data_IF_748374340097
#
_entry.id   IF_748374340097
#
_cell.length_a   1.000
_cell.length_b   1.000
_cell.length_c   1.000
_cell.angle_alpha   90.00
_cell.angle_beta   90.00
_cell.angle_gamma   90.00
#
_symmetry.space_group_name_H-M   'P 1'
#
loop_
_entity.id
_entity.type
_entity.pdbx_description
1 polymer ?
#
# COMPACT_ATOMS: atom_id res chain seq x y z
N UNK A 1 4.10 -37.65 25.92
CA UNK A 1 5.31 -36.89 26.17
C UNK A 1 4.32 -35.41 26.80
N UNK A 2 5.49 -34.55 27.73
CA UNK A 2 4.37 -33.80 28.20
C UNK A 2 5.56 -32.23 26.67
N UNK A 3 4.25 -31.60 26.74
CA UNK A 3 4.85 -30.65 25.12
C UNK A 3 5.64 -29.66 26.07
N UNK A 4 7.10 -28.87 25.82
CA UNK A 4 7.77 -28.05 26.73
C UNK A 4 6.84 -26.87 26.09
N UNK A 5 6.61 -25.48 26.90
CA UNK A 5 6.03 -24.31 26.38
C UNK A 5 7.02 -23.67 26.02
N UNK A 6 6.94 -22.95 24.86
CA UNK A 6 7.44 -21.47 24.49
C UNK A 6 8.59 -20.96 25.31
N UNK A 7 7.93 -21.03 25.84
CA UNK A 7 8.58 -20.12 27.32
C UNK A 7 9.75 -20.33 27.88
N UNK A 8 9.73 -21.99 27.86
CA UNK A 8 10.68 -22.89 28.79
C UNK A 8 11.77 -23.21 27.49
N UNK A 9 11.73 -22.72 26.29
CA UNK A 9 12.83 -22.61 25.21
C UNK A 9 13.37 -21.34 25.22
N UNK A 10 12.79 -20.08 25.76
CA UNK A 10 12.91 -19.27 25.35
C UNK A 10 13.75 -18.66 26.91
N UNK A 11 13.67 -19.03 27.78
CA UNK A 11 14.77 -19.45 28.93
C UNK A 11 15.57 -20.00 28.79
N UNK A 12 15.68 -21.00 28.04
CA UNK A 12 17.02 -22.06 28.16
C UNK A 12 17.89 -21.17 26.89
N UNK A 13 17.52 -20.61 26.14
CA UNK A 13 18.39 -19.78 25.24
C UNK A 13 18.99 -18.43 25.67
N UNK A 14 18.48 -17.90 26.80
CA UNK A 14 19.53 -16.82 27.54
C UNK A 14 20.77 -16.97 27.58
N UNK A 15 21.76 -16.02 27.08
CA UNK A 15 22.98 -15.84 27.70
C UNK A 15 23.06 -15.72 29.37
N UNK A 16 24.05 -15.84 29.76
CA UNK A 16 24.38 -16.19 31.04
C UNK A 16 24.86 -14.87 31.50
N UNK A 17 25.33 -14.10 31.05
CA UNK A 17 25.96 -12.57 31.25
C UNK A 17 24.64 -11.69 31.29
N UNK A 18 23.66 -12.00 31.57
CA UNK A 18 22.28 -11.20 32.21
C UNK A 18 22.21 -11.25 33.51
N UNK A 19 22.70 -12.03 34.26
CA UNK A 19 22.21 -12.07 35.58
C UNK A 19 23.47 -11.42 36.37
N UNK A 20 22.63 -10.03 35.94
CA UNK A 20 23.37 -9.16 37.51
C UNK A 20 22.20 -9.22 38.67
N UNK A 21 23.37 -9.60 39.91
CA UNK A 21 22.96 -9.73 41.68
C UNK A 21 22.56 -8.29 41.61
N UNK A 22 21.32 -8.02 42.07
CA UNK A 22 20.56 -7.07 43.18
C UNK A 22 19.75 -6.01 42.94
N UNK A 23 18.11 -6.24 42.60
CA UNK A 23 17.36 -5.45 42.42
C UNK A 23 15.73 -6.64 42.77
N UNK A 24 15.75 -6.86 44.21
CA UNK A 24 14.31 -7.20 44.43
C UNK A 24 13.76 -6.09 44.77
N UNK A 25 12.98 -5.76 43.71
CA UNK A 25 11.83 -4.78 43.75
C UNK A 25 10.39 -5.47 43.62
N UNK A 26 9.40 -5.27 44.78
CA UNK A 26 8.32 -6.17 44.93
C UNK A 26 6.87 -6.27 43.41
N UNK A 27 6.22 -7.43 43.19
CA UNK A 27 5.46 -7.04 42.28
C UNK A 27 4.60 -6.34 43.19
N UNK A 28 4.14 -5.42 41.43
CA UNK A 28 2.89 -4.23 42.28
C UNK A 28 1.96 -4.75 41.42
N UNK A 29 0.80 -5.34 41.77
CA UNK A 29 -0.15 -5.50 40.48
C UNK A 29 -0.25 -4.72 39.55
N UNK A 30 -0.14 -5.24 38.52
CA UNK A 30 -0.50 -4.53 37.01
C UNK A 30 -2.10 -4.85 36.63
N UNK A 31 -2.92 -3.53 36.83
CA UNK A 31 -4.21 -3.29 36.70
C UNK A 31 -4.73 -3.62 35.17
N UNK A 32 -5.46 -4.98 34.85
CA UNK A 32 -6.60 -5.47 34.22
C UNK A 32 -6.09 -4.56 32.66
N UNK A 33 -6.07 -5.08 31.72
CA UNK A 33 -5.75 -4.32 30.44
C UNK A 33 -6.93 -4.46 29.66
N UNK A 34 -7.19 -2.70 29.53
CA UNK A 34 -8.27 -1.73 29.23
C UNK A 34 -8.35 -2.49 27.61
N UNK A 35 -9.56 -2.88 27.20
CA UNK A 35 -9.53 -3.15 26.05
C UNK A 35 -9.37 -2.15 25.24
N UNK A 36 -7.68 -1.59 24.54
CA UNK A 36 -8.12 -0.18 23.84
C UNK A 36 -8.39 -1.01 22.48
N UNK A 37 -9.71 -0.20 21.91
CA UNK A 37 -9.84 -0.08 20.49
C UNK A 37 -8.57 -0.26 19.66
N UNK A 38 -8.54 -1.63 18.60
CA UNK A 38 -7.81 -1.66 17.43
C UNK A 38 -7.79 -0.49 16.81
N UNK A 39 -6.78 0.12 16.62
CA UNK A 39 -6.15 1.02 15.35
C UNK A 39 -6.39 0.28 14.17
N UNK A 40 -7.45 0.89 13.04
CA UNK A 40 -7.73 -0.32 12.11
C UNK A 40 -6.52 -0.08 11.42
N UNK A 41 -5.56 -0.22 10.90
CA UNK A 41 -4.87 0.09 9.63
C UNK A 41 -5.64 -0.14 8.77
N UNK A 42 -5.61 0.64 7.18
CA UNK A 42 -6.21 0.50 5.96
C UNK A 42 -4.97 0.10 4.87
N UNK A 43 -4.83 -1.54 5.83
CA UNK A 43 -4.21 -2.60 4.60
C UNK A 43 -4.32 -2.69 3.63
N UNK A 44 -3.90 -3.21 2.85
CA UNK A 44 -4.38 -3.36 1.46
C UNK A 44 -4.76 -4.72 1.54
N UNK A 45 -6.09 -5.12 1.17
CA UNK A 45 -6.92 -6.31 1.20
C UNK A 45 -6.36 -7.64 0.13
N UNK A 46 -5.43 -8.39 0.57
CA UNK A 46 -5.41 -9.02 -0.51
C UNK A 46 -6.79 -9.88 0.04
N UNK A 47 -7.77 -9.88 -1.31
CA UNK A 47 -8.36 -11.21 -1.71
C UNK A 47 -8.87 -11.97 -2.79
N UNK A 48 -7.79 -13.16 -2.18
CA UNK A 48 -7.77 -14.18 -3.51
C UNK A 48 -9.26 -15.68 -4.39
N UNK A 49 -9.10 -15.21 -5.00
CA UNK A 49 -9.62 -16.28 -6.19
C UNK A 49 -10.50 -16.80 -5.70
N UNK A 50 -11.68 -17.16 -6.70
CA UNK A 50 -12.32 -18.28 -7.09
C UNK A 50 -12.46 -17.70 -9.05
N UNK A 51 -12.08 -18.98 -9.50
CA UNK A 51 -11.98 -18.72 -11.24
C UNK A 51 -13.60 -19.31 -11.37
N UNK A 52 -14.50 -18.86 -12.55
CA UNK A 52 -15.20 -18.85 -13.45
C UNK A 52 -15.64 -18.72 -14.64
N UNK A 53 -15.10 -19.04 -15.82
CA UNK A 53 -14.93 -18.51 -16.85
C UNK A 53 -15.76 -18.38 -17.39
N UNK A 54 -16.85 -16.71 -17.81
CA UNK A 54 -17.76 -17.40 -18.83
C UNK A 54 -17.26 -16.04 -19.63
N UNK A 55 -17.90 -16.44 -20.93
CA UNK A 55 -16.92 -15.75 -22.11
C UNK A 55 -18.81 -14.90 -22.44
N UNK A 56 -18.87 -13.52 -22.33
CA UNK A 56 -19.99 -13.10 -22.91
C UNK A 56 -19.91 -11.41 -23.45
N UNK A 57 -19.88 -11.44 -24.70
CA UNK A 57 -19.72 -10.14 -25.72
C UNK A 57 -20.75 -9.78 -25.61
N UNK A 58 -21.24 -8.51 -24.86
CA UNK A 58 -22.48 -7.69 -25.41
C UNK A 58 -21.47 -6.12 -24.88
N UNK A 59 -21.92 -5.75 -26.03
CA UNK A 59 -21.67 -4.47 -26.45
C UNK A 59 -22.48 -3.16 -25.62
N UNK A 60 -22.73 -2.57 -25.19
CA UNK A 60 -23.24 -1.26 -24.79
C UNK A 60 -22.50 -0.11 -25.10
N UNK A 61 -23.71 0.65 -25.52
CA UNK A 61 -23.54 1.98 -26.02
C UNK A 61 -22.76 3.11 -25.63
N UNK A 62 -21.66 3.97 -25.39
CA UNK A 62 -21.09 4.61 -25.16
C UNK A 62 -22.18 6.39 -25.37
N UNK A 63 -22.34 6.83 -24.04
CA UNK A 63 -23.02 8.38 -24.26
C UNK A 63 -21.71 9.29 -23.87
N UNK A 64 -21.57 9.79 -25.24
CA UNK A 64 -20.24 10.93 -25.61
C UNK A 64 -21.04 12.22 -24.55
N UNK A 65 -19.67 12.14 -23.86
CA UNK A 65 -19.97 13.75 -23.23
C UNK A 65 -19.28 14.64 -24.06
N UNK A 66 -19.54 16.29 -24.53
CA UNK A 66 -19.10 16.54 -25.37
C UNK A 66 -18.19 17.56 -24.80
N UNK A 67 -16.91 17.33 -24.72
CA UNK A 67 -15.79 18.51 -24.62
C UNK A 67 -14.89 18.06 -24.37
N UNK A 68 -14.47 16.82 -24.92
CA UNK A 68 -12.87 16.15 -24.56
C UNK A 68 -12.50 16.01 -25.89
N UNK A 69 -11.41 16.77 -26.42
CA UNK A 69 -10.97 16.55 -28.25
C UNK A 69 -10.13 15.19 -28.40
N UNK A 70 -10.77 14.39 -28.54
CA UNK A 70 -9.97 13.30 -29.13
C UNK A 70 -8.93 13.56 -30.32
N UNK A 71 -7.75 13.58 -29.06
CA UNK A 71 -6.58 13.15 -29.80
C UNK A 71 -6.15 11.60 -29.93
N UNK A 72 -6.21 11.31 -31.07
CA UNK A 72 -6.33 10.39 -31.94
C UNK A 72 -4.80 9.66 -30.86
N UNK A 73 -5.57 8.92 -29.83
CA UNK A 73 -4.32 8.20 -29.10
C UNK A 73 -4.08 7.18 -30.18
N UNK A 74 -2.65 6.97 -30.37
CA UNK A 74 -1.90 5.54 -31.13
C UNK A 74 -1.88 4.59 -30.58
N UNK A 75 -2.43 3.67 -30.73
CA UNK A 75 -2.84 2.10 -30.33
C UNK A 75 -1.42 1.65 -30.10
N UNK A 76 -0.53 1.79 -29.69
CA UNK A 76 0.57 1.08 -28.90
C UNK A 76 0.29 -0.50 -28.94
N UNK A 77 0.41 -1.33 -29.09
CA UNK A 77 0.34 -3.04 -28.08
C UNK A 77 0.55 -2.82 -26.96
N UNK A 78 0.17 -3.21 -26.16
CA UNK A 78 -0.16 -2.56 -24.72
C UNK A 78 1.15 -3.46 -23.78
N UNK A 79 1.94 -4.30 -24.60
CA UNK A 79 3.15 -5.43 -24.24
C UNK A 79 4.15 -3.99 -24.39
N UNK A 80 4.37 -3.13 -25.03
CA UNK A 80 5.62 -2.82 -26.02
C UNK A 80 5.65 -1.43 -24.55
N UNK A 81 4.46 -0.92 -24.53
CA UNK A 81 5.10 0.31 -23.17
C UNK A 81 5.68 0.06 -21.82
N UNK A 82 5.11 -0.86 -21.00
CA UNK A 82 5.70 -1.83 -20.06
C UNK A 82 7.03 -1.90 -20.31
N UNK A 83 7.20 -2.91 -21.52
CA UNK A 83 8.70 -3.32 -21.77
C UNK A 83 9.51 -1.58 -22.10
N UNK A 84 8.84 -1.17 -22.29
CA UNK A 84 9.78 0.33 -22.18
C UNK A 84 10.12 0.45 -21.33
N UNK A 85 8.95 0.61 -20.25
CA UNK A 85 9.18 1.38 -18.91
C UNK A 85 10.16 0.48 -18.06
N UNK A 86 10.15 -0.80 -18.23
CA UNK A 86 11.21 -1.50 -18.15
C UNK A 86 12.43 -1.55 -17.83
N UNK A 87 12.32 -1.33 -19.30
CA UNK A 87 13.93 -1.23 -19.99
C UNK A 87 14.79 0.32 -19.45
N UNK A 88 13.77 1.27 -19.74
CA UNK A 88 14.17 2.64 -18.90
C UNK A 88 14.43 2.89 -17.76
N UNK A 89 13.46 2.21 -16.63
CA UNK A 89 13.60 1.71 -15.58
C UNK A 89 15.38 1.03 -15.38
N UNK A 90 15.51 -0.15 -15.69
CA UNK A 90 16.75 -0.36 -15.78
C UNK A 90 17.84 0.37 -15.98
N UNK A 91 17.77 1.18 -17.18
CA UNK A 91 19.22 1.98 -17.37
C UNK A 91 19.39 3.15 -16.35
N UNK A 92 18.28 4.02 -15.01
CA UNK A 92 18.60 4.72 -14.40
C UNK A 92 20.09 4.37 -13.70
N UNK A 93 20.56 5.76 -13.58
CA UNK A 93 21.73 5.32 -12.43
C UNK A 93 21.25 5.79 -11.56
N UNK A 94 21.80 5.27 -10.12
CA UNK A 94 21.34 5.32 -8.73
C UNK A 94 22.85 5.29 -8.03
N UNK A 95 22.73 6.47 -6.99
CA UNK A 95 23.48 6.31 -6.27
C UNK A 95 23.43 6.14 -5.52
N UNK A 96 23.42 5.25 -4.00
CA UNK A 96 23.14 5.14 -3.40
C UNK A 96 23.48 6.12 -2.29
N UNK A 97 22.63 6.48 -1.36
CA UNK A 97 22.89 7.78 -0.05
C UNK A 97 22.45 7.17 0.92
N UNK A 98 22.51 7.63 2.17
CA UNK A 98 22.15 7.46 3.35
C UNK A 98 20.97 7.10 4.06
N UNK A 99 20.05 7.90 3.12
CA UNK A 99 18.33 7.60 3.53
C UNK A 99 17.91 7.14 1.75
N UNK A 100 16.83 6.09 1.95
CA UNK A 100 16.14 6.15 0.77
C UNK A 100 14.95 6.96 1.03
N UNK A 101 14.44 8.05 0.02
CA UNK A 101 13.30 8.89 -0.21
C UNK A 101 12.10 8.59 -0.62
N UNK A 102 11.14 8.34 -0.40
CA UNK A 102 10.03 8.52 -1.02
C UNK A 102 8.92 9.34 -0.66
N UNK A 103 8.18 10.44 -1.81
CA UNK A 103 7.52 10.88 -1.22
C UNK A 103 5.72 10.95 -2.27
N UNK A 104 4.49 11.00 -1.71
CA UNK A 104 3.24 10.78 -2.45
C UNK A 104 2.23 10.99 -1.82
N UNK A 105 0.89 10.66 -2.48
CA UNK A 105 -0.04 10.78 -1.86
C UNK A 105 -0.95 10.20 -1.74
N UNK A 106 -1.67 9.44 -0.65
CA UNK A 106 -3.08 8.44 -0.77
C UNK A 106 -4.09 9.09 -0.77
N UNK A 107 -4.81 9.06 -1.85
CA UNK A 107 -6.05 9.13 -2.32
C UNK A 107 -7.19 8.04 -2.42
N UNK A 108 -8.29 8.46 -1.59
CA UNK A 108 -9.72 7.70 -1.61
C UNK A 108 -10.73 8.43 -2.17
N UNK A 109 -12.10 7.50 -2.48
CA UNK A 109 -12.96 7.63 -3.36
C UNK A 109 -14.48 7.29 -2.19
N UNK A 110 -14.84 7.73 -1.65
CA UNK A 110 -16.01 7.03 -0.37
C UNK A 110 -17.43 8.03 -0.65
N UNK A 111 -18.78 7.05 -0.51
CA UNK A 111 -19.87 7.85 -0.51
C UNK A 111 -20.22 8.03 1.00
N UNK A 112 -20.87 9.20 1.45
CA UNK A 112 -20.99 9.82 2.72
C UNK A 112 -22.20 10.31 2.77
N UNK A 113 -23.21 10.46 3.77
CA UNK A 113 -24.39 11.28 4.11
C UNK A 113 -25.66 10.20 3.96
N UNK A 114 -26.56 10.43 4.21
CA UNK A 114 -27.49 9.20 4.91
C UNK A 114 -28.31 8.91 3.22
N UNK A 115 -28.83 7.69 3.29
CA UNK A 115 -29.85 7.51 2.22
C UNK A 115 -30.74 8.40 1.73
N UNK A 116 -30.51 8.45 0.44
CA UNK A 116 -31.43 9.57 -0.34
C UNK A 116 -31.08 11.12 -0.36
N UNK A 117 -29.89 11.39 0.79
CA UNK A 117 -28.59 12.55 0.41
C UNK A 117 -27.69 12.16 0.86
N UNK A 118 -27.10 11.23 0.47
CA UNK A 118 -25.46 11.11 -0.25
C UNK A 118 -24.90 11.36 -1.17
N UNK A 119 -23.41 12.05 -0.98
CA UNK A 119 -22.52 12.53 -1.91
C UNK A 119 -21.39 11.65 -1.77
N UNK A 120 -20.59 11.72 -2.93
CA UNK A 120 -19.16 11.39 -2.89
C UNK A 120 -18.14 12.39 -2.61
N UNK A 121 -16.97 11.67 -1.89
CA UNK A 121 -15.89 13.03 -1.12
C UNK A 121 -14.42 11.79 -1.72
N UNK A 122 -13.65 12.91 -1.72
CA UNK A 122 -11.61 12.61 -2.15
C UNK A 122 -11.55 12.99 -0.96
N UNK A 123 -10.73 11.74 -0.39
CA UNK A 123 -9.88 12.03 0.92
C UNK A 123 -8.40 12.18 -0.02
N UNK A 124 -7.72 13.17 0.88
CA UNK A 124 -6.17 12.78 0.67
C UNK A 124 -5.38 12.76 1.33
N UNK A 125 -3.88 12.51 1.37
CA UNK A 125 -3.30 12.11 2.84
C UNK A 125 -1.89 12.50 1.64
N UNK A 126 -0.65 13.26 2.00
CA UNK A 126 0.13 13.48 1.63
C UNK A 126 1.54 12.37 2.90
N UNK A 127 2.41 11.52 1.99
CA UNK A 127 3.08 10.96 2.92
C UNK A 127 4.62 11.38 2.36
N UNK A 128 5.25 10.88 3.09
CA UNK A 128 6.36 11.03 3.18
C UNK A 128 7.72 10.17 3.94
N UNK A 129 8.52 9.22 3.32
CA UNK A 129 9.40 8.60 4.25
C UNK A 129 10.90 8.34 4.01
N UNK A 130 11.42 8.45 4.46
CA UNK A 130 13.25 8.13 4.88
C UNK A 130 13.22 7.18 5.75
N UNK A 131 13.64 5.92 4.77
CA UNK A 131 14.26 4.44 5.18
C UNK A 131 15.91 4.60 4.91
N UNK A 132 16.38 4.53 6.39
CA UNK A 132 17.86 4.31 6.70
C UNK A 132 18.71 3.68 5.66
N UNK A 133 19.57 3.10 5.39
CA UNK A 133 20.58 2.26 4.57
C UNK A 133 20.89 1.14 5.72
N UNK A 134 21.34 1.95 7.21
CA UNK A 134 21.94 1.44 7.98
C UNK A 134 20.54 1.16 8.79
N UNK A 135 20.48 -0.32 8.97
CA UNK A 135 19.36 -1.05 9.71
C UNK A 135 18.91 -1.01 11.39
N UNK A 136 20.15 -0.24 12.04
CA UNK A 136 20.40 0.55 13.40
C UNK A 136 19.40 1.35 13.47
N UNK A 137 19.20 2.37 12.00
CA UNK A 137 19.06 3.66 12.09
C UNK A 137 16.90 3.45 11.93
N UNK A 138 16.61 4.29 12.89
CA UNK A 138 14.88 3.92 12.50
C UNK A 138 14.48 4.63 11.12
N UNK A 139 13.28 4.02 9.88
CA UNK A 139 12.77 4.71 9.32
C UNK A 139 11.81 6.31 9.93
N UNK A 140 11.82 7.67 9.29
CA UNK A 140 10.49 8.14 9.43
C UNK A 140 10.03 8.16 8.57
N UNK A 141 8.22 8.03 8.95
CA UNK A 141 7.56 7.95 7.99
C UNK A 141 6.17 9.58 8.49
N UNK A 142 5.87 9.91 7.61
CA UNK A 142 5.25 11.84 7.77
C UNK A 142 3.64 10.96 7.15
N UNK A 143 2.75 11.52 7.84
CA UNK A 143 1.44 11.56 7.22
C UNK A 143 0.86 13.09 7.21
N UNK A 144 0.34 13.57 6.16
CA UNK A 144 -0.46 15.24 6.76
C UNK A 144 -1.61 15.04 5.82
N UNK A 145 -2.63 15.22 6.56
CA UNK A 145 -4.03 15.13 5.78
C UNK A 145 -4.31 16.78 5.50
N UNK A 146 -4.53 16.65 3.95
CA UNK A 146 -4.87 17.43 3.52
C UNK A 146 -6.50 17.84 3.20
N UNK A 147 -7.14 18.87 2.91
CA UNK A 147 -8.75 19.06 2.61
C UNK A 147 -9.30 17.99 2.00
N UNK A 148 -10.25 17.13 2.75
CA UNK A 148 -11.24 16.59 1.93
C UNK A 148 -12.27 17.44 1.05
N UNK A 149 -12.89 16.83 -0.13
CA UNK A 149 -13.41 17.71 -1.20
C UNK A 149 -14.42 16.88 -1.56
N UNK A 150 -15.70 17.52 -2.10
CA UNK A 150 -16.98 16.43 -2.86
C UNK A 150 -15.87 16.21 -3.90
N UNK A 151 -16.11 15.05 -4.94
CA UNK A 151 -15.88 14.20 -5.77
C UNK A 151 -15.63 14.98 -7.32
N UNK A 152 -16.89 15.45 -7.40
CA UNK A 152 -17.18 16.15 -8.33
C UNK A 152 -17.80 17.55 -8.33
N UNK A 153 -18.26 18.90 -9.51
CA UNK A 153 -19.04 19.72 -8.86
C UNK A 153 -20.47 19.57 -9.17
N UNK A 154 -20.98 18.20 -9.51
CA UNK A 154 -22.39 17.48 -9.03
C UNK A 154 -22.62 16.95 -7.35
N UNK A 155 -21.28 16.14 -6.94
CA UNK A 155 -21.48 15.76 -5.67
C UNK A 155 -21.14 17.57 -4.92
N UNK A 156 -20.22 18.00 -5.26
CA UNK A 156 -20.46 19.37 -4.43
C UNK A 156 -21.89 19.96 -4.32
N UNK A 157 -22.70 20.28 -5.49
CA UNK A 157 -23.91 20.86 -4.86
C UNK A 157 -24.89 19.74 -4.26
N UNK A 158 -25.26 18.35 -4.25
CA UNK A 158 -25.69 17.71 -3.24
C UNK A 158 -24.83 17.97 -2.06
N UNK A 159 -23.65 17.86 -1.61
CA UNK A 159 -23.11 18.54 -0.53
C UNK A 159 -23.78 19.63 0.20
N UNK A 160 -23.79 20.63 -0.26
CA UNK A 160 -24.42 21.87 -0.59
C UNK A 160 -25.98 22.11 -0.09
N UNK A 161 -26.21 20.83 -0.73
CA UNK A 161 -28.03 20.78 -0.14
C UNK A 161 -28.19 19.93 0.82
N UNK A 162 -27.00 19.38 1.19
CA UNK A 162 -27.03 18.64 2.44
C UNK A 162 -26.79 19.58 3.64
N UNK A 163 -26.48 21.31 3.42
CA UNK A 163 -26.43 21.59 4.50
C UNK A 163 -24.85 22.15 4.59
N UNK A 164 -23.81 21.97 4.20
CA UNK A 164 -22.35 21.53 3.93
C UNK A 164 -21.94 20.90 5.45
N UNK A 165 -22.39 19.69 5.49
CA UNK A 165 -21.55 19.16 6.87
C UNK A 165 -20.04 18.88 6.23
N UNK A 166 -19.32 18.34 7.77
CA UNK A 166 -18.00 18.88 7.62
C UNK A 166 -17.51 17.72 7.26
N UNK A 167 -16.67 17.70 5.89
CA UNK A 167 -16.19 16.48 5.49
C UNK A 167 -15.06 15.90 6.22
N UNK A 168 -15.33 14.85 6.50
CA UNK A 168 -14.06 13.91 7.20
C UNK A 168 -14.35 12.59 7.01
N UNK A 169 -14.24 12.24 5.91
CA UNK A 169 -14.94 10.52 5.34
C UNK A 169 -15.32 9.85 6.12
N UNK A 170 -15.78 8.49 6.41
CA UNK A 170 -16.96 8.40 7.40
C UNK A 170 -16.57 8.63 9.13
N UNK A 171 -15.78 9.23 9.78
CA UNK A 171 -16.19 9.81 10.69
C UNK A 171 -16.85 10.89 10.68
N UNK A 172 -18.18 11.35 10.46
CA UNK A 172 -18.60 12.71 10.78
C UNK A 172 -18.36 13.87 12.34
N UNK A 173 -17.64 13.10 13.20
CA UNK A 173 -16.51 14.48 13.90
C UNK A 173 -15.51 14.47 14.10
N UNK A 174 -14.85 14.08 12.94
CA UNK A 174 -13.46 13.87 12.71
C UNK A 174 -12.64 13.57 13.61
N UNK A 175 -12.89 12.82 14.67
CA UNK A 175 -11.97 12.14 15.71
C UNK A 175 -11.03 11.36 15.01
N UNK A 176 -11.34 10.31 14.58
CA UNK A 176 -10.15 9.05 14.11
C UNK A 176 -9.33 9.48 12.53
N UNK A 177 -9.25 10.95 12.05
CA UNK A 177 -8.56 10.81 11.34
C UNK A 177 -7.16 10.40 11.55
N UNK A 178 -6.58 8.97 11.14
CA UNK A 178 -5.12 9.00 10.94
C UNK A 178 -4.21 9.95 10.71
N UNK A 179 -4.43 10.80 9.77
CA UNK A 179 -3.75 11.89 9.86
C UNK A 179 -3.96 13.32 9.75
N UNK A 180 -3.92 14.35 10.62
CA UNK A 180 -4.17 15.44 11.30
C UNK A 180 -4.21 16.32 10.00
N UNK A 181 -5.57 16.77 9.83
CA UNK A 181 -5.51 17.76 8.84
C UNK A 181 -4.55 19.13 8.81
N UNK A 182 -4.02 19.57 8.07
CA UNK A 182 -3.02 20.54 7.93
C UNK A 182 -1.65 20.62 9.23
N UNK A 183 -1.73 19.44 9.88
CA UNK A 183 -0.33 19.07 10.53
C UNK A 183 0.24 18.07 10.03
N UNK A 184 1.75 17.44 10.28
CA UNK A 184 2.27 16.60 10.26
C UNK A 184 2.22 15.44 11.41
N UNK A 185 2.00 14.64 11.55
CA UNK A 185 2.12 13.27 12.06
C UNK A 185 3.49 12.49 11.60
N UNK A 186 4.46 12.65 12.62
CA UNK A 186 5.74 11.83 12.54
C UNK A 186 5.70 10.28 13.02
N UNK A 187 5.89 9.32 12.55
CA UNK A 187 6.16 7.94 12.79
C UNK A 187 7.32 7.06 12.56
N UNK A 188 7.78 5.96 13.61
CA UNK A 188 8.89 5.56 13.43
C UNK A 188 9.00 4.37 13.77
N UNK A 189 9.82 3.66 12.64
CA UNK A 189 9.64 2.01 12.23
C UNK A 189 11.52 1.28 12.34
N UNK A 190 11.11 0.35 12.43
CA UNK A 190 12.62 -0.46 12.27
C UNK A 190 13.20 0.04 11.22
N UNK A 191 14.07 -0.17 11.07
CA UNK A 191 15.00 0.03 9.92
C UNK A 191 15.22 -0.95 9.09
N UNK A 192 14.36 -1.82 8.96
CA UNK A 192 14.18 -3.18 8.10
C UNK A 192 13.02 -3.21 7.17
N UNK A 193 13.43 -4.08 6.01
CA UNK A 193 12.63 -3.31 4.94
C UNK A 193 12.12 -4.94 4.15
N UNK A 194 11.12 -5.20 3.73
CA UNK A 194 9.65 -4.61 3.60
C UNK A 194 8.86 -4.75 4.91
N UNK A 195 8.16 -3.90 5.22
CA UNK A 195 7.63 -4.18 6.51
C UNK A 195 6.28 -5.30 6.70
N UNK A 196 6.90 -6.34 7.42
CA UNK A 196 6.17 -7.12 7.88
C UNK A 196 4.97 -7.92 7.40
N UNK A 197 4.62 -7.58 6.35
CA UNK A 197 3.10 -8.22 6.39
C UNK A 197 3.31 -9.24 5.48
N UNK A 198 4.25 -9.39 4.97
CA UNK A 198 4.77 -10.14 3.22
C UNK A 198 6.05 -11.36 3.58
N UNK A 199 6.03 -11.22 5.04
CA UNK A 199 7.13 -12.55 5.76
C UNK A 199 8.26 -11.89 5.20
N UNK A 200 8.75 -10.77 4.41
CA UNK A 200 10.31 -10.75 3.71
C UNK A 200 10.45 -9.72 4.64
N UNK A 201 11.90 -9.81 5.37
CA UNK A 201 12.65 -8.55 5.90
C UNK A 201 14.26 -9.01 5.69
N UNK A 202 14.25 -8.15 4.62
CA UNK A 202 15.95 -7.90 4.00
C UNK A 202 16.84 -6.47 4.41
N UNK A 203 18.08 -6.37 4.65
CA UNK A 203 18.72 -5.26 4.85
C UNK A 203 19.01 -4.38 3.58
N UNK A 204 18.83 -3.14 3.78
CA UNK A 204 19.22 -2.73 2.30
C UNK A 204 20.11 -2.93 1.50
N UNK A 205 21.29 -3.53 2.25
CA UNK A 205 22.33 -4.23 1.18
C UNK A 205 21.90 -5.04 0.55
N UNK A 206 21.23 -6.32 1.17
CA UNK A 206 20.59 -7.54 0.55
C UNK A 206 19.34 -6.73 -0.85
N UNK A 207 18.45 -6.13 0.01
CA UNK A 207 17.78 -5.75 -1.33
C UNK A 207 18.35 -5.04 -2.62
N UNK A 208 19.37 -3.97 -2.48
CA UNK A 208 20.19 -3.67 -3.71
C UNK A 208 20.94 -5.25 -4.13
N UNK A 209 21.03 -6.43 -3.66
CA UNK A 209 21.51 -6.87 -4.47
C UNK A 209 21.01 -8.02 -5.03
N UNK A 210 19.24 -8.12 -4.92
CA UNK A 210 18.66 -8.29 -5.69
C UNK A 210 18.78 -8.92 -6.89
N UNK A 211 18.22 -10.19 -7.25
CA UNK A 211 18.36 -10.31 -8.73
C UNK A 211 17.89 -9.56 -9.79
N UNK A 212 18.53 -8.89 -10.74
CA UNK A 212 18.14 -8.02 -12.93
C UNK A 212 17.33 -8.68 -13.48
N UNK A 213 17.71 -9.75 -13.25
CA UNK A 213 16.65 -11.18 -14.34
C UNK A 213 15.52 -11.60 -13.75
N UNK A 214 13.97 -11.59 -14.66
CA UNK A 214 12.95 -11.68 -14.14
C UNK A 214 12.27 -13.22 -13.49
N UNK A 215 13.54 -13.84 -14.10
CA UNK A 215 13.24 -15.64 -13.69
C UNK A 215 13.94 -15.68 -12.65
N UNK A 216 15.27 -15.39 -12.56
CA UNK A 216 15.94 -15.19 -11.07
C UNK A 216 15.85 -14.49 -9.98
N UNK A 217 15.06 -13.32 -10.29
CA UNK A 217 14.43 -12.74 -9.72
C UNK A 217 13.16 -13.18 -9.01
N UNK A 218 12.30 -13.96 -9.63
CA UNK A 218 11.23 -15.15 -9.25
C UNK A 218 12.00 -15.91 -8.05
N UNK A 219 12.78 -16.35 -8.66
CA UNK A 219 13.46 -17.72 -7.74
C UNK A 219 13.78 -17.44 -6.25
N UNK A 220 14.70 -16.44 -6.15
CA UNK A 220 15.28 -15.83 -5.31
C UNK A 220 13.62 -15.11 -4.25
N UNK A 221 12.83 -14.64 -4.70
CA UNK A 221 11.80 -14.32 -3.27
C UNK A 221 10.99 -15.67 -3.03
N UNK A 222 10.51 -16.30 -4.53
CA UNK A 222 9.68 -17.89 -3.76
C UNK A 222 10.68 -18.66 -2.80
N UNK A 223 12.18 -18.32 -2.48
CA UNK A 223 12.64 -18.69 -1.80
C UNK A 223 11.97 -18.69 0.24
N UNK A 224 11.60 -17.41 0.14
CA UNK A 224 11.06 -16.90 1.35
C UNK A 224 9.38 -17.43 1.60
N UNK A 225 8.93 -17.99 0.46
CA UNK A 225 7.21 -18.48 0.62
C UNK A 225 7.38 -19.32 1.65
N UNK A 226 8.12 -20.13 1.90
CA UNK A 226 7.75 -21.60 3.11
C UNK A 226 7.76 -20.92 4.06
N UNK A 227 9.00 -20.14 4.67
CA UNK A 227 8.60 -19.49 5.84
C UNK A 227 7.49 -18.66 5.84
N UNK A 228 6.61 -17.24 4.73
CA UNK A 228 6.05 -17.04 4.97
C UNK A 228 4.43 -17.97 5.22
N UNK A 229 4.45 -19.10 4.46
CA UNK A 229 3.47 -20.05 4.49
C UNK A 229 3.27 -20.31 5.67
N UNK A 230 4.15 -20.85 6.25
CA UNK A 230 4.22 -21.77 7.69
C UNK A 230 3.48 -20.67 8.57
N UNK A 231 3.90 -18.94 8.56
CA UNK A 231 3.39 -17.98 9.50
C UNK A 231 2.14 -17.86 9.03
N UNK A 232 1.25 -18.41 8.03
CA UNK A 232 0.15 -18.07 7.40
C UNK A 232 -1.01 -18.75 8.25
N UNK A 233 -0.42 -20.36 8.37
CA UNK A 233 -1.69 -21.28 9.05
C UNK A 233 -1.49 -20.81 10.20
N UNK A 234 -0.89 -19.88 11.38
CA UNK A 234 -1.16 -19.72 12.76
C UNK A 234 -2.14 -18.62 12.39
N UNK A 235 -2.04 -17.68 11.60
CA UNK A 235 -2.77 -16.56 11.14
C UNK A 235 -4.48 -17.09 11.68
N UNK A 236 -4.85 -16.06 12.54
CA UNK A 236 -6.46 -16.20 12.55
C UNK A 236 -7.30 -16.13 11.77
N UNK A 237 -8.25 -17.30 11.13
CA UNK A 237 -9.06 -17.62 9.90
C UNK A 237 -9.51 -16.56 9.69
N UNK A 238 -9.11 -15.58 8.03
CA UNK A 238 -9.81 -14.60 7.15
C UNK A 238 -11.18 -14.90 7.63
N UNK A 239 -11.87 -13.96 7.78
CA UNK A 239 -13.33 -13.21 7.53
C UNK A 239 -14.05 -14.39 6.59
N UNK A 240 -15.28 -15.01 6.44
CA UNK A 240 -15.66 -15.88 5.58
C UNK A 240 -15.20 -15.38 4.11
N UNK A 241 -14.86 -16.19 3.37
CA UNK A 241 -14.11 -15.96 2.02
C UNK A 241 -13.08 -15.49 1.62
N UNK A 242 -12.11 -15.53 1.99
CA UNK A 242 -10.46 -15.41 1.83
C UNK A 242 -9.93 -16.52 1.66
N UNK A 243 -9.75 -16.59 1.08
CA UNK A 243 -8.57 -17.94 0.82
C UNK A 243 -6.91 -17.70 1.03
N UNK A 244 -6.06 -18.56 1.71
CA UNK A 244 -4.84 -18.18 2.01
C UNK A 244 -4.26 -17.39 0.25
N UNK A 245 -2.80 -16.93 0.34
CA UNK A 245 -2.31 -16.73 -0.63
C UNK A 245 -1.61 -17.46 -1.45
N UNK A 246 -2.05 -17.49 -2.78
CA UNK A 246 -1.02 -18.79 -3.64
C UNK A 246 0.40 -18.08 -3.76
N UNK A 247 1.05 -18.81 -4.38
CA UNK A 247 2.25 -18.41 -4.19
C UNK A 247 2.59 -17.41 -5.60
N UNK A 248 1.57 -17.35 -6.20
CA UNK A 248 2.01 -16.07 -7.47
C UNK A 248 0.99 -14.74 -7.29
N UNK A 249 0.20 -14.90 -5.90
CA UNK A 249 -0.72 -13.47 -5.00
C UNK A 249 0.33 -13.27 -4.80
N UNK A 250 0.85 -13.73 -3.72
CA UNK A 250 1.79 -13.70 -2.82
C UNK A 250 3.30 -13.21 -3.47
N UNK A 251 3.49 -13.30 -4.91
CA UNK A 251 4.78 -13.00 -5.53
C UNK A 251 4.45 -11.57 -6.05
N UNK A 252 2.99 -11.11 -6.51
CA UNK A 252 2.66 -9.75 -6.52
C UNK A 252 2.63 -9.03 -5.67
N UNK A 253 2.06 -9.44 -4.43
CA UNK A 253 2.36 -8.05 -3.08
C UNK A 253 3.36 -8.11 -2.62
N UNK A 254 4.36 -8.89 -2.83
CA UNK A 254 5.97 -8.69 -2.62
C UNK A 254 6.66 -7.94 -3.34
N UNK A 255 6.03 -7.64 -4.84
CA UNK A 255 7.05 -7.19 -5.53
C UNK A 255 6.25 -6.18 -5.73
N UNK A 256 4.91 -5.29 -5.37
CA UNK A 256 4.37 -4.02 -5.16
C UNK A 256 5.01 -3.27 -3.99
N UNK A 257 5.73 -4.23 -2.68
CA UNK A 257 5.98 -3.48 -1.46
C UNK A 257 7.71 -3.49 -2.15
N UNK A 258 8.47 -4.26 -2.62
CA UNK A 258 9.36 -3.69 -3.10
C UNK A 258 9.43 -2.23 -3.92
N UNK A 259 8.57 -2.11 -5.11
CA UNK A 259 8.22 -1.30 -6.07
C UNK A 259 8.12 0.10 -5.02
N UNK A 260 7.06 0.55 -3.93
CA UNK A 260 6.86 1.64 -3.18
C UNK A 260 8.04 1.33 -2.75
N UNK A 261 8.72 0.74 -2.14
CA UNK A 261 9.30 1.52 -0.44
C UNK A 261 10.53 1.07 -0.57
N UNK A 262 11.27 -0.21 -1.41
CA UNK A 262 12.52 -0.60 -0.89
C UNK A 262 13.45 0.02 -2.00
N UNK A 263 14.54 0.07 -1.46
CA UNK A 263 15.73 0.67 -1.98
C UNK A 263 16.20 -0.54 -2.94
N UNK A 264 15.46 -0.74 -4.39
CA UNK A 264 15.86 -2.21 -4.90
C UNK A 264 16.64 -1.25 -6.13
N UNK A 265 18.03 -1.96 -6.69
CA UNK A 265 18.31 -1.25 -7.86
C UNK A 265 17.39 -1.40 -8.77
N UNK A 266 17.78 -0.47 -10.04
CA UNK A 266 17.53 -0.26 -10.88
C UNK A 266 17.12 -1.31 -12.06
N UNK A 267 18.10 -2.48 -12.59
CA UNK A 267 18.17 -3.51 -12.91
C UNK A 267 16.95 -4.40 -12.01
N UNK A 268 16.68 -4.18 -11.24
CA UNK A 268 15.59 -5.28 -10.72
C UNK A 268 14.47 -4.35 -10.43
N UNK A 269 13.97 -2.87 -10.36
CA UNK A 269 12.92 -2.56 -10.50
C UNK A 269 12.03 -2.84 -12.13
N UNK A 270 13.35 -2.83 -13.28
CA UNK A 270 12.63 -3.19 -13.74
C UNK A 270 12.80 -4.81 -14.47
N UNK A 271 12.90 -5.77 -13.63
CA UNK A 271 12.91 -7.04 -13.84
C UNK A 271 11.29 -7.76 -12.99
N UNK A 272 11.39 -6.75 -11.70
CA UNK A 272 9.59 -6.48 -10.96
C UNK A 272 8.97 -6.13 -12.01
N UNK A 273 8.98 -5.54 -12.72
CA UNK A 273 7.75 -5.00 -13.65
C UNK A 273 7.58 -5.73 -14.62
N UNK A 274 8.40 -6.70 -15.10
CA UNK A 274 8.30 -7.81 -16.58
C UNK A 274 8.13 -8.90 -15.49
N UNK A 275 8.17 -9.04 -14.36
CA UNK A 275 7.66 -10.09 -13.34
C UNK A 275 6.68 -10.13 -13.20
N UNK A 276 5.93 -9.12 -12.90
CA UNK A 276 4.53 -9.35 -12.25
C UNK A 276 3.88 -9.01 -13.89
N UNK A 277 3.93 -8.57 -14.84
CA UNK A 277 3.29 -8.64 -16.04
C UNK A 277 2.65 -9.97 -16.45
N UNK A 278 4.18 -10.77 -16.11
CA UNK A 278 3.90 -12.35 -16.75
C UNK A 278 3.17 -13.29 -15.51
N UNK A 279 2.80 -12.51 -14.32
CA UNK A 279 1.66 -13.31 -13.22
C UNK A 279 0.69 -13.90 -13.77
N UNK A 280 -0.07 -14.79 -13.58
CA UNK A 280 -1.26 -15.34 -14.20
C UNK A 280 -2.20 -14.05 -13.57
N UNK A 281 -3.57 -13.84 -14.31
CA UNK A 281 -4.22 -13.01 -14.05
C UNK A 281 -4.09 -11.06 -14.57
N UNK A 282 -2.89 -11.13 -14.42
CA UNK A 282 -2.10 -9.56 -14.97
C UNK A 282 -2.43 -9.51 -16.82
N UNK A 283 -3.13 -8.27 -16.78
CA UNK A 283 -3.26 -7.65 -17.93
C UNK A 283 -2.55 -6.25 -18.56
N UNK A 284 -2.02 -6.27 -19.43
CA UNK A 284 -1.73 -4.80 -19.95
C UNK A 284 -2.77 -4.37 -20.09
N UNK A 285 -2.80 -3.11 -20.10
CA UNK A 285 -4.22 -1.97 -19.68
C UNK A 285 -3.49 -0.67 -20.95
N UNK A 286 -2.29 -0.72 -21.93
CA UNK A 286 -2.16 0.02 -22.36
C UNK A 286 -1.60 1.46 -21.71
N UNK A 287 -1.70 2.40 -22.45
CA UNK A 287 -1.11 3.68 -21.52
C UNK A 287 -2.57 4.28 -20.92
N UNK A 288 -2.59 4.66 -19.76
CA UNK A 288 -3.70 4.98 -18.77
C UNK A 288 -3.44 6.16 -18.01
N UNK A 289 -4.17 6.69 -17.47
CA UNK A 289 -3.96 7.78 -16.61
C UNK A 289 -3.55 7.24 -15.13
N UNK A 290 -2.97 7.83 -14.28
CA UNK A 290 -2.67 7.91 -12.73
C UNK A 290 -4.56 8.93 -12.24
N UNK A 291 -4.24 8.66 -11.01
CA UNK A 291 -5.31 8.97 -9.93
C UNK A 291 -5.17 11.01 -9.80
N UNK A 292 -4.04 11.43 -10.52
CA UNK A 292 -3.77 12.51 -10.69
C UNK A 292 -3.47 12.90 -12.10
N UNK A 293 -4.11 12.06 -13.16
CA UNK A 293 -4.09 12.24 -14.85
C UNK A 293 -2.81 11.88 -15.34
N UNK A 294 -1.54 11.56 -14.92
CA UNK A 294 -0.26 11.50 -15.53
C UNK A 294 -0.48 10.17 -16.07
N UNK A 295 -0.53 10.12 -17.61
CA UNK A 295 -0.09 9.02 -18.22
C UNK A 295 0.90 8.02 -18.18
N UNK A 296 0.73 6.66 -17.94
CA UNK A 296 1.72 5.54 -17.69
C UNK A 296 1.54 4.21 -18.86
N UNK A 297 2.52 3.29 -18.46
CA UNK A 297 2.12 2.50 -19.11
C UNK A 297 1.53 1.32 -17.90
N UNK A 298 0.65 1.15 -18.09
CA UNK A 298 -0.46 0.35 -17.11
C UNK A 298 -0.55 -1.54 -17.10
N UNK A 299 -0.53 -2.01 -16.10
CA UNK A 299 -0.88 -3.41 -16.34
C UNK A 299 -2.39 -3.37 -14.57
N UNK A 300 -2.77 -4.70 -15.11
CA UNK A 300 -3.64 -4.52 -14.04
C UNK A 300 -4.20 -6.30 -13.83
N UNK A 301 -5.00 -6.23 -12.43
CA UNK A 301 -5.57 -7.52 -12.45
C UNK A 301 -6.55 -7.13 -11.68
N UNK A 302 -7.81 -8.10 -11.75
CA UNK A 302 -9.39 -8.48 -10.91
C UNK A 302 -9.06 -8.75 -9.69
N UNK A 303 -9.83 -8.47 -8.39
CA UNK A 303 -9.73 -9.11 -7.62
C UNK A 303 -11.42 -8.97 -7.11
N UNK A 304 -11.78 -10.43 -6.38
CA UNK A 304 -13.12 -9.81 -5.80
C UNK A 304 -12.76 -9.35 -4.10
N UNK A 305 -14.04 -8.18 -4.28
CA UNK A 305 -15.00 -7.17 -3.43
C UNK A 305 -15.72 -7.80 -2.73
N UNK A 306 -16.21 -8.54 -1.64
CA UNK A 306 -17.58 -8.69 -1.07
C UNK A 306 -18.57 -8.91 -2.21
N UNK A 307 -19.45 -8.80 -2.26
CA UNK A 307 -20.36 -9.21 -4.59
C UNK A 307 -19.79 -8.49 -5.53
N UNK A 308 -18.60 -7.46 -4.95
CA UNK A 308 -18.32 -6.69 -6.24
C UNK A 308 -16.90 -7.38 -6.97
N UNK A 309 -16.84 -6.63 -7.50
CA UNK A 309 -14.99 -6.59 -8.71
C UNK A 309 -14.35 -5.54 -8.47
N UNK A 310 -13.30 -5.31 -7.95
CA UNK A 310 -11.86 -3.83 -8.17
C UNK A 310 -10.68 -4.53 -9.00
N UNK A 311 -10.29 -3.63 -9.75
CA UNK A 311 -8.77 -4.13 -10.36
C UNK A 311 -7.93 -3.47 -9.95
N UNK A 312 -6.61 -3.68 -9.72
CA UNK A 312 -6.06 -2.87 -9.03
C UNK A 312 -4.73 -3.06 -10.33
N UNK A 313 -4.13 -1.51 -10.30
CA UNK A 313 -3.81 -0.90 -11.44
C UNK A 313 -2.38 -0.36 -10.98
N UNK A 314 -1.17 -1.34 -11.62
CA UNK A 314 0.19 -1.03 -11.74
C UNK A 314 0.26 0.30 -12.75
N UNK A 315 0.94 1.94 -12.56
CA UNK A 315 1.42 2.49 -13.34
C UNK A 315 2.75 2.91 -13.32
N UNK A 316 3.21 3.28 -14.46
CA UNK A 316 4.52 3.17 -14.70
C UNK A 316 4.91 4.38 -15.61
N UNK A 317 5.50 5.24 -15.47
CA UNK A 317 6.39 6.06 -16.41
C UNK A 317 7.03 6.00 -17.69
N UNK A 318 6.31 5.36 -18.54
CA UNK A 318 7.17 4.89 -19.76
C UNK A 318 8.61 5.37 -20.11
N UNK A 319 9.16 6.80 -20.02
CA UNK A 319 10.39 7.62 -20.46
C UNK A 319 11.14 7.19 -19.41
N UNK A 320 10.77 7.09 -17.89
CA UNK A 320 12.29 6.94 -16.80
C UNK A 320 11.97 5.22 -16.65
N UNK A 321 10.87 4.52 -16.49
CA UNK A 321 10.22 3.47 -15.58
C UNK A 321 10.27 3.78 -14.22
N UNK A 322 9.75 5.05 -13.60
CA UNK A 322 9.54 5.40 -12.69
C UNK A 322 7.69 4.85 -12.02
N UNK A 323 7.89 4.29 -11.26
CA UNK A 323 6.56 3.91 -10.59
C UNK A 323 5.85 5.25 -10.23
N UNK A 324 4.46 5.31 -11.19
CA UNK A 324 3.15 6.73 -10.99
C UNK A 324 2.74 6.04 -10.11
N UNK A 325 1.80 5.05 -10.04
CA UNK A 325 0.73 4.57 -8.99
C UNK A 325 0.28 3.75 -8.77
N UNK A 326 -0.30 3.01 -7.58
CA UNK A 326 -1.06 1.83 -7.57
C UNK A 326 -2.51 2.79 -7.04
N UNK A 327 -3.38 1.89 -7.75
CA UNK A 327 -4.57 2.38 -7.80
C UNK A 327 -5.72 1.23 -8.20
N UNK A 328 -6.94 1.29 -7.02
CA UNK A 328 -7.94 0.16 -7.37
C UNK A 328 -9.07 1.04 -8.09
N UNK A 329 -9.20 0.45 -8.82
CA UNK A 329 -10.65 1.09 -9.59
C UNK A 329 -11.74 0.01 -9.74
N UNK A 330 -13.10 0.68 -9.11
CA UNK A 330 -14.03 -0.36 -9.28
C UNK A 330 -14.18 -0.74 -10.90
N UNK A 331 -14.72 -1.96 -10.91
CA UNK A 331 -15.15 -2.77 -11.94
C UNK A 331 -16.46 -3.07 -12.26
N UNK A 332 -16.75 -4.21 -10.53
CA UNK A 332 -18.15 -4.13 -10.15
C UNK A 332 -18.45 -3.78 -9.08
N UNK A 333 -19.48 -2.81 -9.01
CA UNK A 333 -19.92 -1.96 -7.57
C UNK A 333 -20.47 -3.40 -6.30
N UNK A 334 -20.09 -3.25 -5.67
CA UNK A 334 -19.97 -4.04 -4.33
C UNK A 334 -21.70 -3.42 -3.15
N UNK A 335 -21.72 -4.20 -2.53
CA UNK A 335 -22.33 -4.00 -1.47
C UNK A 335 -22.62 -3.51 -0.03
N UNK A 336 -21.38 -4.78 0.15
CA UNK A 336 -20.92 -4.99 1.33
C UNK A 336 -18.98 -5.19 1.10
N UNK A 337 -18.43 -4.34 2.19
CA UNK A 337 -17.18 -4.55 2.42
C UNK A 337 -16.99 -5.69 3.08
N UNK A 338 -15.89 -6.73 3.08
CA UNK A 338 -16.05 -7.93 4.26
C UNK A 338 -14.73 -6.72 4.62
N UNK A 339 -13.93 -6.50 4.38
CA UNK A 339 -12.97 -5.46 5.00
C UNK A 339 -13.15 -4.35 5.91
N UNK A 340 -14.55 -3.99 5.84
CA UNK A 340 -15.22 -2.72 6.78
C UNK A 340 -14.31 -1.70 5.98
N UNK A 341 -14.34 -1.22 4.94
CA UNK A 341 -14.08 0.21 4.15
C UNK A 341 -15.80 0.33 3.59
N UNK A 342 -16.59 0.82 4.46
CA UNK A 342 -17.86 0.82 4.03
C UNK A 342 -18.17 1.77 2.89
N UNK A 343 -17.13 3.09 3.18
CA UNK A 343 -17.38 4.33 2.61
C UNK A 343 -16.81 4.30 1.13
N UNK A 344 -16.51 2.68 0.42
CA UNK A 344 -16.07 2.88 -1.08
C UNK A 344 -17.36 1.71 -1.96
N UNK A 345 -18.44 1.06 -0.64
CA UNK A 345 -19.41 0.45 -1.07
C UNK A 345 -20.51 1.13 -2.10
N UNK A 346 -21.00 1.07 -2.99
CA UNK A 346 -21.83 1.32 -3.97
C UNK A 346 -20.95 2.54 -5.03
N UNK A 347 -20.06 2.58 -4.87
CA UNK A 347 -18.93 3.55 -5.97
C UNK A 347 -19.27 2.89 -7.17
N UNK A 348 -19.56 3.71 -8.15
CA UNK A 348 -19.62 3.85 -9.43
C UNK A 348 -18.75 2.86 -10.42
N UNK A 349 -18.71 1.55 -11.12
CA UNK A 349 -17.98 1.16 -11.89
C UNK A 349 -16.97 2.91 -12.61
N UNK A 350 -15.47 1.98 -12.83
CA UNK A 350 -14.90 3.40 -13.15
C UNK A 350 -14.29 4.06 -12.67
N UNK A 351 -14.76 4.18 -11.07
CA UNK A 351 -14.26 4.98 -9.96
C UNK A 351 -13.11 4.60 -9.26
N UNK A 352 -11.76 5.61 -9.29
CA UNK A 352 -10.53 5.11 -8.66
C UNK A 352 -10.73 5.26 -7.05
N UNK A 353 -11.55 3.83 -6.33
CA UNK A 353 -12.03 4.34 -5.07
C UNK A 353 -10.30 4.14 -4.24
N UNK A 354 -9.45 3.80 -4.09
CA UNK A 354 -8.27 3.80 -3.65
C UNK A 354 -7.15 4.33 -4.35
N UNK A 355 -5.84 4.76 -4.23
CA UNK A 355 -4.80 5.04 -4.72
C UNK A 355 -3.37 5.65 -4.35
N UNK A 356 -2.49 4.80 -4.05
CA UNK A 356 -0.69 5.31 -4.05
C UNK A 356 -0.61 5.93 -5.07
N UNK A 357 -0.18 7.24 -5.12
CA UNK A 357 0.36 8.55 -6.16
C UNK A 357 1.74 8.60 -5.98
N UNK A 358 2.93 8.33 -6.76
CA UNK A 358 4.18 8.24 -6.07
C UNK A 358 5.04 9.97 -6.93
N UNK A 359 5.33 10.22 -6.46
CA UNK A 359 5.89 12.03 -6.80
C UNK A 359 7.60 12.12 -6.85
N UNK A 360 8.20 11.19 -5.71
CA UNK A 360 9.51 11.15 -5.67
C UNK A 360 9.80 10.12 -5.26
N UNK A 361 10.37 8.95 -5.25
CA UNK A 361 11.50 8.13 -4.67
C UNK A 361 13.16 8.25 -5.61
N UNK A 362 14.08 8.58 -4.60
CA UNK A 362 15.02 8.50 -4.52
C UNK A 362 16.42 8.41 -3.13
N UNK A 363 17.42 8.31 -3.60
CA UNK A 363 18.44 8.25 -2.41
C UNK A 363 18.48 9.66 -1.81
N UNK A 364 18.98 10.07 -0.24
CA UNK A 364 18.97 11.33 -0.43
C UNK A 364 20.17 11.23 0.89
N UNK A 365 20.85 12.61 1.22
CA UNK A 365 21.48 12.73 2.56
C UNK A 365 21.15 13.17 3.19
N UNK A 366 19.72 13.89 2.84
CA UNK A 366 19.10 14.80 4.12
C UNK A 366 18.27 13.91 4.93
N UNK A 367 17.98 13.81 6.33
CA UNK A 367 17.19 13.09 6.77
C UNK A 367 16.24 13.70 7.23
N UNK A 368 15.16 12.81 7.86
CA UNK A 368 14.15 13.76 8.40
C UNK A 368 14.34 14.76 9.01
N UNK A 369 13.61 15.87 8.87
CA UNK A 369 13.56 16.94 9.55
C UNK A 369 12.45 16.88 10.52
N UNK A 370 13.02 16.45 12.44
CA UNK A 370 11.49 16.40 13.04
C UNK A 370 11.21 18.02 13.68
N UNK A 371 10.40 18.27 14.22
CA UNK A 371 9.92 19.30 15.12
C UNK A 371 10.38 19.54 16.10
N UNK A 372 10.66 20.72 16.75
CA UNK A 372 11.11 21.05 17.78
C UNK A 372 10.28 20.38 19.28
N UNK A 373 10.91 19.53 19.76
CA UNK A 373 10.63 18.99 21.43
C UNK A 373 10.05 17.45 20.61
N UNK A 374 10.46 16.92 19.39
CA UNK A 374 10.32 15.64 18.63
C UNK A 374 11.66 14.51 18.56
N UNK A 375 11.68 13.77 19.89
CA UNK A 375 13.15 13.02 19.34
C UNK A 375 12.25 11.36 18.88
N UNK A 376 13.44 11.13 17.79
CA UNK A 376 12.95 9.53 17.89
C UNK A 376 13.01 8.59 18.73
N UNK A 377 12.84 7.44 19.50
CA UNK A 377 12.68 6.83 20.33
C UNK A 377 13.56 5.23 20.51
N UNK A 378 14.19 5.52 21.42
CA UNK A 378 15.62 4.87 21.94
C UNK A 378 15.10 3.34 20.90
N UNK A 379 13.60 2.73 20.62
CA UNK A 379 13.29 1.71 20.50
C UNK A 379 11.71 1.87 19.08
N UNK A 380 11.45 0.89 18.98
CA UNK A 380 10.29 0.37 18.21
C UNK A 380 9.35 0.70 18.86
N UNK A 381 8.16 1.92 18.62
CA UNK A 381 6.70 1.75 19.16
C UNK A 381 6.46 3.44 20.14
N UNK A 382 7.98 3.76 19.73
CA UNK A 382 7.41 5.75 20.23
C UNK A 382 6.28 5.96 20.00
N UNK A 383 6.37 7.22 21.16
CA UNK A 383 4.96 8.08 20.66
C UNK A 383 5.25 9.02 19.58
N UNK A 384 4.02 8.88 18.43
CA UNK A 384 4.00 9.59 17.61
C UNK A 384 4.16 11.20 17.23
N UNK A 385 4.70 11.80 17.21
CA UNK A 385 5.43 13.32 17.23
C UNK A 385 3.78 14.33 16.42
N UNK A 386 3.23 15.30 16.90
CA UNK A 386 2.78 16.14 15.47
C UNK A 386 3.11 17.62 15.52
N UNK A 387 3.27 17.75 14.17
CA UNK A 387 3.84 19.54 14.46
C UNK A 387 2.46 20.15 14.24
#
# INVERSE_FOLDING_TARGET
>A
MKRKNALDLLAAARPADLDMPGSSRAAEELPTPVQRGRARWVGAVTASLATVSVIGALASPRLLDPGVSTGQVATYPAGNALDTAARNAAAQQQTPGPFWYTEGLILGEEIIGAPGNHYRIKTRVQTSRWAPRDPATLTVLTERGLPTVPASGQEEQAWRRAGKPKLCGNDTDCKNDTAPLGRTRFMFMAGTWPYGEQGLTLPAAELLDLPQEPDALRERLLAFWPAYSETMKDWPTPPTGTSLPTKDSWLRDISLELLQHAPISAGTRGALYRMVANLPGTRALGRIPDAEGRLGAGIGWTQAVGDGQSEQQLIVEESSGRLLALQNVVVKPWTQDPAGNEGAAGLPAGTVHHALVYRRAAWTDTPARLPEGCSAPNQTGGKDCVS
#
